data_IF_821792535683
#
_entry.id   IF_821792535683
#
_cell.length_a   1.000
_cell.length_b   1.000
_cell.length_c   1.000
_cell.angle_alpha   90.00
_cell.angle_beta   90.00
_cell.angle_gamma   90.00
#
_symmetry.space_group_name_H-M   'P 1'
#
loop_
_entity.id
_entity.type
_entity.pdbx_description
1 polymer ?
#
# COMPACT_ATOMS: atom_id res chain seq x y z
N UNK A 1 63.57 -0.99 -22.43
CA UNK A 1 62.09 -0.36 -22.62
C UNK A 1 61.00 -1.50 -23.26
N UNK A 2 59.86 -1.83 -22.34
CA UNK A 2 59.18 -2.62 -22.71
C UNK A 2 57.92 -2.61 -22.95
N UNK A 3 58.39 -3.32 -24.19
CA UNK A 3 57.46 -3.35 -25.22
C UNK A 3 55.63 -3.40 -25.36
N UNK A 4 54.87 -2.32 -25.47
CA UNK A 4 53.61 -2.20 -25.52
C UNK A 4 52.98 -2.73 -26.03
N UNK A 5 53.38 -4.28 -26.63
CA UNK A 5 52.68 -4.89 -27.12
C UNK A 5 50.71 -4.93 -27.13
N UNK A 6 49.67 -4.84 -28.47
CA UNK A 6 48.69 -5.07 -28.27
C UNK A 6 47.90 -6.10 -27.39
N UNK A 7 48.43 -7.51 -27.00
CA UNK A 7 48.11 -8.09 -26.21
C UNK A 7 48.43 -7.85 -24.55
N UNK A 8 48.84 -6.92 -24.22
CA UNK A 8 49.49 -6.25 -22.99
C UNK A 8 48.10 -5.06 -22.89
N UNK A 9 47.89 -4.31 -23.99
CA UNK A 9 46.88 -3.74 -24.03
C UNK A 9 45.40 -3.86 -23.46
N UNK A 10 44.92 -5.45 -24.17
CA UNK A 10 43.84 -5.63 -24.27
C UNK A 10 44.11 -6.46 -22.73
N UNK A 11 44.93 -7.09 -21.80
CA UNK A 11 44.96 -7.51 -20.96
C UNK A 11 44.89 -6.71 -19.46
N UNK A 12 45.10 -5.16 -19.61
CA UNK A 12 44.85 -4.25 -19.32
C UNK A 12 43.73 -3.98 -19.07
N UNK A 13 42.94 -4.13 -20.20
CA UNK A 13 41.74 -3.25 -20.27
C UNK A 13 40.52 -3.85 -19.95
N UNK A 14 40.67 -5.42 -19.99
CA UNK A 14 39.82 -6.66 -19.10
C UNK A 14 39.89 -6.26 -17.61
N UNK A 15 41.54 -6.16 -17.12
CA UNK A 15 41.50 -6.24 -15.69
C UNK A 15 40.88 -4.77 -15.05
N UNK A 16 40.85 -3.78 -15.96
CA UNK A 16 40.14 -2.46 -15.50
C UNK A 16 38.51 -2.64 -15.74
N UNK A 17 37.99 -3.55 -16.98
CA UNK A 17 36.76 -3.87 -17.05
C UNK A 17 36.65 -4.90 -15.72
N UNK A 18 37.18 -5.60 -15.15
CA UNK A 18 36.53 -6.56 -14.41
C UNK A 18 36.84 -5.83 -13.06
N UNK A 19 37.86 -5.09 -12.67
CA UNK A 19 37.70 -3.92 -10.95
C UNK A 19 36.44 -2.86 -11.55
N UNK A 20 35.78 -2.74 -12.61
CA UNK A 20 34.93 -1.57 -12.53
C UNK A 20 33.76 -2.47 -11.75
N UNK A 21 33.03 -3.48 -12.71
CA UNK A 21 32.47 -4.15 -12.48
C UNK A 21 32.21 -4.77 -10.99
N UNK A 22 33.45 -5.40 -10.64
CA UNK A 22 33.59 -5.28 -9.04
C UNK A 22 32.79 -4.53 -8.08
N UNK A 23 33.17 -2.99 -8.72
CA UNK A 23 33.60 -1.91 -7.51
C UNK A 23 31.52 -1.92 -7.58
N UNK A 24 31.27 -1.73 -8.94
CA UNK A 24 30.02 -1.97 -9.78
C UNK A 24 28.83 -2.29 -8.47
N UNK A 25 29.41 -4.00 -8.72
CA UNK A 25 28.36 -4.87 -7.57
C UNK A 25 28.74 -4.90 -6.32
N UNK A 26 30.18 -3.90 -5.65
CA UNK A 26 30.07 -3.62 -4.32
C UNK A 26 29.31 -2.99 -4.08
N UNK A 27 29.15 -1.24 -4.83
CA UNK A 27 28.06 -0.16 -4.90
C UNK A 27 26.32 -0.72 -4.83
N UNK A 28 26.32 -1.28 -5.93
CA UNK A 28 24.66 -2.01 -5.71
C UNK A 28 24.22 -2.91 -4.54
N UNK A 29 25.69 -3.66 -4.18
CA UNK A 29 25.30 -4.63 -2.57
C UNK A 29 25.01 -3.69 -2.19
N UNK A 30 25.80 -2.71 -1.37
CA UNK A 30 25.55 -1.72 -0.35
C UNK A 30 24.76 -0.44 -0.43
N UNK A 31 23.72 -0.32 -1.46
CA UNK A 31 22.98 0.56 -1.56
C UNK A 31 21.58 -0.34 -1.38
N UNK A 32 21.57 -2.09 -2.14
CA UNK A 32 20.74 -2.83 -1.42
C UNK A 32 20.57 -3.08 0.24
N UNK A 33 21.90 -3.07 0.43
CA UNK A 33 22.36 -3.18 1.98
C UNK A 33 21.20 -1.94 2.64
N UNK A 34 21.82 -0.72 2.36
CA UNK A 34 21.50 -0.02 3.37
C UNK A 34 19.71 0.66 2.95
N UNK A 35 19.07 0.30 1.85
CA UNK A 35 18.22 -0.02 1.62
C UNK A 35 17.06 -1.09 2.18
N UNK A 36 17.86 -1.83 2.57
CA UNK A 36 17.06 -3.14 3.19
C UNK A 36 17.14 -2.43 5.06
N UNK A 37 18.58 -1.72 5.19
CA UNK A 37 18.31 -1.33 6.78
C UNK A 37 18.15 0.28 7.12
N UNK A 38 16.83 0.94 6.00
CA UNK A 38 16.72 1.72 6.00
C UNK A 38 15.28 1.34 6.21
N UNK A 39 14.63 0.51 7.45
CA UNK A 39 13.19 0.60 7.94
C UNK A 39 12.32 1.39 7.40
N UNK A 40 10.87 0.92 7.14
CA UNK A 40 9.60 1.55 6.49
C UNK A 40 9.78 3.12 7.03
N UNK A 41 9.35 3.93 5.62
CA UNK A 41 9.82 5.16 5.72
C UNK A 41 8.17 6.23 4.94
N UNK A 42 7.17 6.10 5.74
CA UNK A 42 6.05 6.46 4.91
C UNK A 42 6.35 7.47 4.01
N UNK A 43 5.65 7.74 2.29
CA UNK A 43 5.68 9.40 1.79
C UNK A 43 4.56 10.06 2.09
N UNK A 44 5.54 10.94 2.60
CA UNK A 44 4.44 12.27 2.90
C UNK A 44 4.42 13.12 2.06
N UNK A 45 3.05 13.36 1.51
CA UNK A 45 2.56 14.11 0.39
C UNK A 45 2.59 15.98 0.85
N UNK A 46 2.59 16.31 -0.17
CA UNK A 46 2.05 18.20 0.16
C UNK A 46 0.67 18.05 0.39
N UNK A 47 0.58 19.28 1.07
CA UNK A 47 -1.02 19.23 1.17
C UNK A 47 -2.14 19.24 0.20
N UNK A 48 -1.49 19.63 -1.16
CA UNK A 48 -2.65 19.74 -2.43
C UNK A 48 -2.45 18.12 -3.42
N UNK A 49 -1.39 17.34 -3.10
CA UNK A 49 -1.21 16.18 -3.40
C UNK A 49 -2.12 15.31 -2.30
N UNK A 50 -2.07 15.52 -1.40
CA UNK A 50 -3.06 14.60 0.06
C UNK A 50 -4.44 14.94 -0.47
N UNK A 51 -5.21 15.81 -0.60
CA UNK A 51 -6.30 16.25 -1.02
C UNK A 51 -6.33 15.81 -2.53
N UNK A 52 -5.47 15.73 -3.16
CA UNK A 52 -6.39 14.80 -4.75
C UNK A 52 -5.96 13.22 -4.37
N UNK A 53 -5.21 13.04 -3.58
CA UNK A 53 -5.33 11.75 -3.22
C UNK A 53 -6.18 11.04 -2.44
N UNK A 54 -6.92 12.35 -1.52
CA UNK A 54 -8.03 11.81 -0.70
C UNK A 54 -9.49 11.60 -1.98
N UNK A 55 -9.76 12.86 -2.48
CA UNK A 55 -10.43 12.47 -3.95
C UNK A 55 -10.56 11.21 -4.38
N UNK A 56 -9.15 10.22 -4.80
CA UNK A 56 -8.79 9.36 -5.48
C UNK A 56 -9.13 8.04 -4.79
N UNK A 57 -9.09 7.94 -3.44
CA UNK A 57 -9.45 7.26 -2.69
C UNK A 57 -10.48 7.19 -2.40
N UNK A 58 -11.75 8.57 -2.06
CA UNK A 58 -13.19 8.24 -1.98
C UNK A 58 -13.40 7.69 -3.73
N UNK A 59 -13.09 7.89 -4.88
CA UNK A 59 -13.72 7.91 -5.72
C UNK A 59 -13.69 5.55 -6.16
N UNK A 60 -12.38 5.49 -5.87
CA UNK A 60 -12.27 3.96 -5.37
C UNK A 60 -12.93 3.62 -4.40
N UNK A 61 -13.67 3.69 -3.47
CA UNK A 61 -14.19 3.45 -2.56
C UNK A 61 -15.53 3.21 -3.12
N UNK A 62 -16.48 4.06 -3.77
CA UNK A 62 -17.73 4.13 -4.46
C UNK A 62 -17.71 3.33 -5.42
N UNK A 63 -16.52 3.37 -6.39
CA UNK A 63 -16.73 2.25 -7.76
C UNK A 63 -16.93 0.99 -6.92
N UNK A 64 -16.02 0.18 -5.83
CA UNK A 64 -15.68 -0.92 -5.16
C UNK A 64 -17.46 -1.32 -4.46
N UNK A 65 -17.82 0.32 -3.85
CA UNK A 65 -19.72 -0.01 -3.06
C UNK A 65 -20.41 -0.70 -4.56
N UNK A 66 -20.06 0.18 -5.77
CA UNK A 66 -21.34 0.22 -6.60
C UNK A 66 -20.58 -1.56 -6.79
N UNK A 67 -19.91 -1.80 -7.33
CA UNK A 67 -19.25 -3.01 -8.08
C UNK A 67 -20.24 -4.09 -6.92
N UNK A 68 -20.05 -3.68 -5.53
CA UNK A 68 -20.25 -4.87 -4.73
C UNK A 68 -21.76 -4.80 -3.90
N UNK A 69 -22.97 -4.43 -4.44
CA UNK A 69 -24.08 -3.91 -4.32
C UNK A 69 -24.32 -3.03 -3.55
N UNK A 70 -23.91 -1.75 -3.79
CA UNK A 70 -23.93 -0.52 -3.41
C UNK A 70 -24.28 -0.11 -1.62
N UNK A 71 -24.31 1.00 -1.17
CA UNK A 71 -24.69 1.65 0.09
C UNK A 71 -25.47 0.69 0.70
N UNK A 72 -26.10 0.05 0.12
CA UNK A 72 -27.49 -0.88 0.79
C UNK A 72 -26.62 -2.23 1.42
N UNK A 73 -25.28 -2.37 0.97
CA UNK A 73 -24.22 -3.52 1.26
C UNK A 73 -23.74 -3.18 2.44
N UNK A 74 -23.12 -2.08 2.43
CA UNK A 74 -21.88 -1.15 2.97
C UNK A 74 -22.39 -0.26 3.79
N UNK A 75 -21.69 -0.23 5.14
CA UNK A 75 -21.38 1.05 6.26
C UNK A 75 -20.48 1.50 6.65
N UNK A 76 -20.29 2.95 6.72
CA UNK A 76 -18.97 2.98 7.68
C UNK A 76 -19.26 2.43 9.29
N UNK A 77 -18.09 2.27 9.50
CA UNK A 77 -17.54 0.94 10.98
C UNK A 77 -18.44 1.71 12.20
N UNK A 78 -17.63 3.53 11.87
CA UNK A 78 -17.92 4.03 13.07
C UNK A 78 -19.02 4.67 13.42
N UNK A 79 -19.98 4.66 12.17
CA UNK A 79 -21.15 5.64 12.79
C UNK A 79 -22.15 4.51 13.03
N UNK A 80 -22.72 4.77 14.75
CA UNK A 80 -23.38 3.66 15.64
C UNK A 80 -25.17 4.69 15.23
N UNK A 81 -25.42 4.31 14.16
CA UNK A 81 -27.20 4.70 13.42
C UNK A 81 -26.99 5.94 12.43
N UNK A 82 -26.43 6.32 11.27
CA UNK A 82 -26.56 7.16 10.98
C UNK A 82 -25.65 6.86 9.45
N UNK A 83 -26.47 5.58 8.61
CA UNK A 83 -26.01 5.55 7.29
C UNK A 83 -25.67 7.41 6.38
N UNK A 84 -24.57 7.05 6.35
CA UNK A 84 -24.16 8.14 5.62
C UNK A 84 -24.55 8.64 3.94
N UNK A 85 -25.36 10.13 3.85
CA UNK A 85 -25.58 9.60 2.24
C UNK A 85 -24.57 8.77 1.22
N UNK A 86 -24.92 8.55 0.09
CA UNK A 86 -24.49 7.89 -0.98
C UNK A 86 -24.27 9.37 -1.74
N UNK A 87 -23.36 9.25 -2.42
CA UNK A 87 -21.97 8.78 -2.36
C UNK A 87 -21.02 9.02 -1.42
N UNK A 88 -19.99 8.09 -0.85
CA UNK A 88 -18.82 8.86 -0.22
C UNK A 88 -18.29 10.04 -0.81
N UNK A 89 -18.65 11.41 0.21
CA UNK A 89 -18.33 12.43 -0.15
C UNK A 89 -16.75 13.01 0.41
N UNK A 90 -16.81 12.05 1.72
CA UNK A 90 -14.96 12.62 2.59
C UNK A 90 -14.80 11.05 3.19
N UNK A 91 -13.46 11.60 3.55
CA UNK A 91 -12.70 10.37 4.26
C UNK A 91 -12.68 11.07 5.93
N UNK A 92 -12.98 9.76 6.73
CA UNK A 92 -13.65 10.69 8.30
C UNK A 92 -12.91 9.93 9.30
N UNK A 93 -11.82 9.00 9.47
CA UNK A 93 -11.17 8.74 10.21
C UNK A 93 -9.82 9.17 9.89
N UNK A 94 -8.88 8.96 10.53
CA UNK A 94 -7.55 9.43 10.74
C UNK A 94 -6.40 8.39 11.31
N UNK A 95 -5.69 8.27 10.66
CA UNK A 95 -4.46 7.38 11.24
C UNK A 95 -2.81 8.29 10.91
N UNK A 96 -2.32 7.62 11.58
CA UNK A 96 -0.99 8.75 12.09
C UNK A 96 -0.11 7.55 11.21
N UNK A 97 0.75 8.12 10.85
CA UNK A 97 1.82 7.95 9.66
C UNK A 97 3.12 7.89 10.21
N UNK A 98 3.44 6.53 10.81
CA UNK A 98 4.91 6.46 11.34
C UNK A 98 6.24 5.65 10.69
N UNK A 99 7.17 6.41 10.76
CA UNK A 99 8.67 5.44 10.77
C UNK A 99 9.16 4.62 11.10
N UNK A 100 9.08 3.27 11.06
CA UNK A 100 9.61 2.35 11.89
C UNK A 100 11.11 1.77 11.21
N UNK A 101 11.56 1.16 12.28
CA UNK A 101 13.13 0.43 11.95
C UNK A 101 13.12 -0.76 11.53
N UNK A 102 14.31 -1.59 10.96
CA UNK A 102 13.75 -2.40 10.57
C UNK A 102 13.31 -3.84 11.21
N UNK A 103 13.05 -3.63 12.43
CA UNK A 103 12.65 -4.71 13.83
C UNK A 103 11.04 -4.02 13.32
N UNK A 104 10.60 -3.23 12.87
CA UNK A 104 9.03 -2.81 12.65
C UNK A 104 8.66 -1.66 13.63
N UNK A 105 9.79 -1.17 14.59
CA UNK A 105 9.33 -0.21 15.67
C UNK A 105 9.22 0.69 15.20
N UNK A 106 8.10 1.43 15.66
CA UNK A 106 7.68 3.15 15.66
C UNK A 106 8.94 3.97 16.00
N UNK A 107 9.53 4.58 15.18
CA UNK A 107 10.48 5.41 15.88
C UNK A 107 10.28 6.90 15.89
N UNK A 108 9.31 7.22 14.67
CA UNK A 108 8.76 8.57 15.05
C UNK A 108 7.24 9.00 14.18
N UNK A 109 6.47 9.59 14.62
CA UNK A 109 5.36 10.28 13.70
C UNK A 109 5.65 11.33 13.01
N UNK A 110 5.26 11.03 11.70
CA UNK A 110 5.82 11.83 10.82
C UNK A 110 4.58 12.47 10.08
N UNK A 111 3.33 11.96 10.20
CA UNK A 111 2.27 12.42 9.27
C UNK A 111 1.08 12.23 9.54
N UNK A 112 -0.31 12.19 9.51
CA UNK A 112 -1.26 11.67 9.47
C UNK A 112 -2.10 11.61 7.95
N UNK A 113 -2.88 10.28 7.66
CA UNK A 113 -3.69 9.91 6.61
C UNK A 113 -5.17 10.12 6.78
N UNK A 114 -5.72 10.51 6.26
CA UNK A 114 -7.32 10.08 6.38
C UNK A 114 -7.51 8.73 5.15
N UNK A 115 -8.98 8.16 6.59
CA UNK A 115 -9.16 7.01 5.98
C UNK A 115 -11.05 6.60 6.12
N UNK A 116 -11.41 5.91 5.96
CA UNK A 116 -12.91 4.90 6.08
C UNK A 116 -12.42 3.71 6.15
N UNK A 117 -13.64 3.16 7.25
CA UNK A 117 -13.73 1.92 7.85
C UNK A 117 -15.14 1.20 7.00
N UNK A 118 -15.33 0.56 6.21
CA UNK A 118 -16.73 -0.08 5.65
C UNK A 118 -16.83 -1.30 6.21
N UNK A 119 -17.95 -1.98 7.22
CA UNK A 119 -18.70 -2.71 7.04
C UNK A 119 -19.47 -3.39 6.45
N UNK A 120 -19.57 -4.47 5.79
CA UNK A 120 -20.36 -5.16 5.15
C UNK A 120 -21.80 -5.11 6.21
N UNK A 121 -23.46 -5.01 5.93
CA UNK A 121 -24.63 -5.00 6.61
C UNK A 121 -25.22 -6.00 6.43
N UNK A 122 -24.59 -7.15 5.62
CA UNK A 122 -24.89 -8.13 5.70
C UNK A 122 -24.19 -9.21 5.30
N UNK A 123 -24.22 -10.80 5.10
CA UNK A 123 -23.03 -11.67 5.11
C UNK A 123 -22.96 -11.59 3.43
N UNK A 124 -21.57 -11.46 3.28
CA UNK A 124 -20.94 -11.92 1.74
C UNK A 124 -20.17 -12.69 1.56
N UNK A 125 -20.05 -13.31 0.18
CA UNK A 125 -19.13 -14.36 -0.23
C UNK A 125 -17.53 -13.35 -0.19
N UNK A 126 -16.72 -13.45 0.22
CA UNK A 126 -15.28 -12.89 0.27
C UNK A 126 -14.91 -13.19 -1.39
N UNK A 127 -14.54 -14.31 -1.67
CA UNK A 127 -14.47 -14.49 -3.25
C UNK A 127 -14.60 -13.70 -4.11
N UNK A 128 -16.27 -13.49 -4.31
CA UNK A 128 -16.81 -12.44 -4.93
C UNK A 128 -16.54 -11.00 -5.00
N UNK A 129 -16.44 -10.64 -3.56
CA UNK A 129 -15.83 -9.00 -3.63
C UNK A 129 -14.58 -9.22 -3.58
N UNK A 130 -13.62 -9.92 -3.41
CA UNK A 130 -12.48 -9.78 -3.59
C UNK A 130 -12.18 -9.58 -5.27
N UNK A 131 -12.53 -10.53 -6.15
CA UNK A 131 -12.74 -10.34 -7.58
C UNK A 131 -13.37 -8.97 -8.02
N UNK A 132 -14.28 -8.99 -7.40
CA UNK A 132 -14.94 -7.40 -8.05
C UNK A 132 -13.85 -6.54 -7.54
N UNK A 133 -13.16 -6.40 -6.13
CA UNK A 133 -12.26 -5.19 -5.81
C UNK A 133 -11.06 -5.27 -7.28
N UNK A 134 -10.41 -6.67 -7.28
CA UNK A 134 -9.33 -6.88 -8.26
C UNK A 134 -9.74 -6.08 -9.43
N UNK A 135 -11.09 -6.07 -10.32
CA UNK A 135 -11.41 -5.57 -11.46
C UNK A 135 -11.38 -4.27 -11.29
N UNK A 136 -11.87 -3.42 -10.06
CA UNK A 136 -12.20 -1.74 -10.11
C UNK A 136 -11.18 -0.99 -9.53
N UNK A 137 -10.73 -1.47 -8.81
CA UNK A 137 -8.99 -0.89 -8.38
C UNK A 137 -7.68 -0.88 -9.00
N UNK A 138 -7.76 -2.30 -10.09
CA UNK A 138 -6.72 -2.26 -11.08
C UNK A 138 -7.06 -0.50 -11.81
N UNK A 139 -8.52 0.08 -12.39
CA UNK A 139 -8.43 1.17 -12.87
C UNK A 139 -7.51 2.69 -11.88
N UNK A 140 -7.70 2.52 -11.16
CA UNK A 140 -7.25 3.22 -10.13
C UNK A 140 -5.34 2.91 -10.10
N UNK A 141 -4.74 2.29 -10.53
CA UNK A 141 -3.63 1.34 -10.21
C UNK A 141 -3.41 1.07 -9.25
N UNK A 142 -4.59 0.11 -7.89
CA UNK A 142 -4.11 -0.03 -7.05
C UNK A 142 -4.28 -1.42 -7.32
N UNK A 143 -3.49 -2.21 -6.55
CA UNK A 143 -2.78 -3.69 -7.30
C UNK A 143 -2.89 -4.24 -5.62
N UNK A 144 -3.26 -5.87 -6.09
CA UNK A 144 -2.96 -6.77 -4.32
C UNK A 144 -1.71 -7.20 -4.26
N UNK A 145 -1.49 -6.92 -2.98
CA UNK A 145 -0.16 -7.46 -2.64
C UNK A 145 0.34 -8.44 -1.96
N UNK A 146 -0.73 -8.64 -1.04
CA UNK A 146 -0.78 -10.35 -0.10
C UNK A 146 -1.34 -10.57 0.36
N UNK A 147 -2.04 -11.72 0.79
CA UNK A 147 -2.67 -12.36 1.97
C UNK A 147 -2.32 -12.50 2.72
N UNK A 148 -2.92 -11.98 3.89
CA UNK A 148 -2.17 -13.10 5.30
C UNK A 148 -3.24 -14.08 6.06
N UNK A 149 -3.21 -15.43 5.42
CA UNK A 149 -3.73 -15.97 5.83
C UNK A 149 -3.50 -16.97 6.92
N UNK A 150 -4.11 -17.76 7.98
CA UNK A 150 -4.16 -18.25 8.61
C UNK A 150 -2.83 -18.05 10.07
N UNK A 151 -2.65 -16.64 10.28
CA UNK A 151 -1.97 -16.40 11.23
C UNK A 151 -2.91 -15.43 12.31
N UNK A 152 -4.29 -15.47 11.85
CA UNK A 152 -5.13 -14.75 12.41
C UNK A 152 -6.54 -15.42 12.76
N UNK A 153 -6.99 -15.19 13.52
CA UNK A 153 -8.69 -15.20 12.90
C UNK A 153 -9.62 -14.54 11.93
N UNK A 154 -8.66 -13.74 11.50
CA UNK A 154 -9.09 -12.84 10.20
C UNK A 154 -8.40 -13.62 9.41
N UNK A 155 -8.53 -13.58 7.90
CA UNK A 155 -7.81 -13.41 6.52
C UNK A 155 -7.93 -11.94 6.64
N UNK A 156 -6.73 -11.10 5.74
CA UNK A 156 -6.53 -9.54 5.70
C UNK A 156 -6.38 -9.85 4.10
N UNK A 157 -6.25 -9.28 3.60
CA UNK A 157 -5.89 -9.13 1.92
C UNK A 157 -5.42 -7.42 1.53
N UNK A 158 -4.48 -7.70 1.20
CA UNK A 158 -3.69 -5.81 1.39
C UNK A 158 -4.05 -5.37 -0.45
N UNK A 159 -4.01 -4.19 -0.39
CA UNK A 159 -4.35 -3.39 -2.04
C UNK A 159 -3.86 -2.64 -1.99
N UNK A 160 -2.66 -2.19 -3.05
CA UNK A 160 -1.45 -1.04 -2.65
C UNK A 160 -1.41 -0.07 -3.81
N UNK A 161 -1.67 1.23 -4.23
CA UNK A 161 -1.54 2.05 -5.22
C UNK A 161 -0.58 2.69 -5.18
N UNK A 162 0.84 2.03 -4.45
CA UNK A 162 2.51 2.29 -4.22
C UNK A 162 2.29 3.54 -3.41
N UNK A 163 3.95 3.83 -3.29
CA UNK A 163 4.14 4.79 -2.18
C UNK A 163 3.08 6.40 -2.26
N UNK A 164 2.84 6.35 -3.51
CA UNK A 164 2.02 7.67 -3.36
C UNK A 164 0.18 7.29 -3.98
N UNK A 165 0.13 6.41 -3.92
CA UNK A 165 -1.67 6.02 -3.63
C UNK A 165 -2.36 5.22 -2.69
N UNK A 166 -3.51 5.00 -2.48
CA UNK A 166 -4.24 4.53 -1.43
C UNK A 166 -3.92 3.17 -1.17
N UNK A 167 -3.81 2.73 -0.18
CA UNK A 167 -3.90 1.86 0.59
C UNK A 167 -5.46 0.72 0.79
N UNK A 168 -5.22 -0.40 0.89
CA UNK A 168 -6.71 -0.48 0.98
C UNK A 168 -6.48 -2.36 1.96
N UNK A 169 -7.38 -2.39 3.01
CA UNK A 169 -6.84 -3.18 3.91
C UNK A 169 -8.51 -3.91 3.62
N UNK A 170 -8.51 -5.27 2.93
CA UNK A 170 -9.92 -5.74 3.18
C UNK A 170 -10.03 -7.50 4.28
N UNK A 171 -10.55 -7.26 5.33
CA UNK A 171 -10.72 -8.47 6.38
C UNK A 171 -11.52 -9.15 6.46
N UNK A 172 -11.69 -10.35 6.35
CA UNK A 172 -12.99 -11.21 6.99
C UNK A 172 -12.77 -12.17 7.75
N UNK A 173 -13.85 -13.15 8.46
CA UNK A 173 -13.36 -13.89 9.28
C UNK A 173 -12.95 -15.09 8.72
N UNK A 174 -12.21 -15.93 9.18
CA UNK A 174 -12.05 -17.57 8.77
C UNK A 174 -11.00 -17.34 7.77
N UNK A 175 -10.74 -18.40 7.16
CA UNK A 175 -9.65 -18.84 5.95
C UNK A 175 -10.40 -19.22 4.80
N UNK A 176 -11.36 -19.89 4.80
CA UNK A 176 -12.39 -20.10 3.42
C UNK A 176 -13.18 -18.59 2.61
N UNK A 177 -12.89 -18.50 1.38
CA UNK A 177 -13.33 -17.40 1.21
C UNK A 177 -14.53 -17.57 0.32
N UNK A 178 -15.69 -18.80 0.51
CA UNK A 178 -16.69 -19.09 0.04
C UNK A 178 -17.62 -19.36 0.72
N UNK A 179 -17.06 -19.13 1.75
CA UNK A 179 -17.84 -18.99 3.55
C UNK A 179 -18.77 -17.89 3.42
N UNK A 180 -20.32 -17.29 3.95
CA UNK A 180 -21.13 -15.89 3.92
C UNK A 180 -20.53 -15.68 5.69
N UNK A 181 -19.64 -14.72 5.04
CA UNK A 181 -19.47 -13.54 6.74
C UNK A 181 -19.48 -11.72 6.82
N UNK A 182 -19.59 -11.70 7.63
CA UNK A 182 -19.15 -10.08 7.55
C UNK A 182 -17.96 -9.62 6.93
N UNK A 183 -17.43 -8.40 6.22
CA UNK A 183 -15.95 -8.05 6.09
C UNK A 183 -16.12 -6.49 6.28
N UNK A 184 -14.89 -6.56 6.75
CA UNK A 184 -14.18 -5.28 7.31
C UNK A 184 -13.85 -4.51 5.85
N UNK A 185 -13.12 -3.29 5.37
CA UNK A 185 -12.42 -2.24 4.40
C UNK A 185 -11.82 -1.23 5.24
N UNK A 186 -11.09 -1.56 5.70
CA UNK A 186 -10.22 0.31 5.54
C UNK A 186 -9.41 0.27 4.60
N UNK A 187 -10.12 1.66 4.08
CA UNK A 187 -9.51 2.32 2.64
C UNK A 187 -8.96 3.20 3.44
N UNK A 188 -7.30 4.19 2.90
CA UNK A 188 -6.59 5.10 3.67
C UNK A 188 -5.72 5.64 2.43
N UNK A 189 -5.91 6.97 2.55
CA UNK A 189 -5.49 7.78 1.57
C UNK A 189 -4.06 8.01 1.43
N UNK A 190 -3.23 8.70 1.16
CA UNK A 190 -1.65 9.17 1.36
C UNK A 190 -1.19 9.96 2.49
N UNK A 191 -0.34 10.09 3.49
CA UNK A 191 -0.11 10.84 4.86
C UNK A 191 0.23 11.86 4.17
N UNK A 192 -0.04 13.34 4.96
CA UNK A 192 0.58 14.36 4.98
C UNK A 192 1.02 14.67 6.41
N UNK A 193 1.42 15.66 5.92
CA UNK A 193 2.02 16.81 7.55
C UNK A 193 0.89 17.08 8.31
N UNK A 194 1.05 17.39 9.34
CA UNK A 194 0.65 17.22 10.65
C UNK A 194 -0.42 18.90 10.70
N UNK A 195 -1.70 18.88 10.63
CA UNK A 195 -2.11 20.19 10.71
C UNK A 195 -1.62 21.06 11.27
N UNK A 196 -1.35 22.38 10.71
CA UNK A 196 -0.38 23.68 11.81
C UNK A 196 0.81 23.18 11.94
N UNK A 197 1.92 22.25 10.93
CA UNK A 197 2.82 22.89 11.06
C UNK A 197 3.73 23.31 9.87
#
# INVERSE_FOLDING_TARGET
MSENTVEGRGARRRRNIGRFILVAVIFIVIALVFRACQGDRPYVASRGEAVQQDDRTIAAVNAFMEANGGLSQWKDHYDEGKSRPEPFHDLTGYSVCSNRDIAGFTTADVGERQEVNLNSTSKVTPREVLENADRVWAKYGIERRGDDRGQSSWTQVTYDGGRTGPTFYVSYYGDDPDAKVYMLILAASVCRDFPGR
#
